data_IF_217376992859
#
_entry.id   IF_217376992859
#
_cell.length_a   1.000
_cell.length_b   1.000
_cell.length_c   1.000
_cell.angle_alpha   90.00
_cell.angle_beta   90.00
_cell.angle_gamma   90.00
#
_symmetry.space_group_name_H-M   'P 1'
#
loop_
_entity.id
_entity.type
_entity.pdbx_description
1 polymer ?
#
# COMPACT_ATOMS: atom_id res chain seq x y z
N UNK A 1 0.32 -8.93 -33.10
CA UNK A 1 0.24 -10.52 -33.85
C UNK A 1 -0.41 -11.51 -32.98
N UNK A 2 -1.41 -12.07 -33.74
CA UNK A 2 -2.60 -13.08 -32.66
C UNK A 2 -1.59 -14.32 -32.27
N UNK A 3 -1.36 -14.69 -31.00
CA UNK A 3 -0.62 -15.97 -30.74
C UNK A 3 -1.43 -17.34 -31.67
N UNK A 4 -0.68 -18.43 -31.86
CA UNK A 4 -0.86 -19.50 -32.23
C UNK A 4 -1.83 -20.68 -31.59
N UNK A 5 -1.62 -19.69 -30.61
CA UNK A 5 -3.05 -20.58 -29.19
C UNK A 5 -4.25 -19.81 -30.19
N UNK A 6 -4.09 -18.48 -30.16
CA UNK A 6 -5.31 -17.67 -30.32
C UNK A 6 -6.09 -18.10 -31.63
N UNK A 7 -5.18 -18.69 -32.67
CA UNK A 7 -5.59 -19.67 -33.87
C UNK A 7 -6.31 -20.87 -33.90
N UNK A 8 -5.96 -21.79 -33.01
CA UNK A 8 -6.12 -22.98 -32.79
C UNK A 8 -7.96 -22.82 -32.56
N UNK A 9 -8.16 -21.79 -31.24
CA UNK A 9 -9.40 -21.91 -31.01
C UNK A 9 -10.31 -20.92 -31.79
N UNK A 10 -9.79 -20.30 -32.39
CA UNK A 10 -10.56 -19.42 -33.53
C UNK A 10 -11.31 -20.04 -34.41
N UNK A 11 -10.02 -21.23 -34.80
CA UNK A 11 -10.53 -22.83 -35.98
C UNK A 11 -11.54 -23.44 -35.13
N UNK A 12 -11.26 -23.86 -33.69
CA UNK A 12 -12.37 -25.39 -33.00
C UNK A 12 -13.47 -24.34 -32.90
N UNK A 13 -13.90 -22.88 -32.48
CA UNK A 13 -15.04 -22.25 -32.25
C UNK A 13 -15.82 -22.46 -33.92
N UNK A 14 -15.17 -22.73 -35.17
CA UNK A 14 -15.76 -22.66 -36.27
C UNK A 14 -15.94 -23.88 -36.29
N UNK A 15 -15.93 -24.99 -36.00
CA UNK A 15 -16.42 -26.45 -35.56
C UNK A 15 -15.77 -27.45 -36.32
N UNK A 16 -14.23 -26.92 -36.61
CA UNK A 16 -13.27 -27.46 -37.41
C UNK A 16 -12.34 -28.89 -36.81
N UNK A 17 -12.42 -29.63 -37.23
CA UNK A 17 -11.84 -31.23 -36.80
C UNK A 17 -10.44 -31.02 -36.21
N UNK A 18 -9.72 -31.62 -35.05
CA UNK A 18 -8.47 -31.38 -34.50
C UNK A 18 -7.32 -31.57 -35.44
N UNK A 19 -7.79 -32.90 -36.34
CA UNK A 19 -6.57 -33.03 -37.21
C UNK A 19 -6.79 -32.12 -38.39
N UNK A 20 -7.74 -31.49 -39.21
CA UNK A 20 -7.84 -29.98 -39.52
C UNK A 20 -7.32 -29.28 -39.46
N UNK A 21 -6.84 -28.82 -38.01
CA UNK A 21 -6.44 -27.36 -37.66
C UNK A 21 -5.15 -27.77 -37.39
N UNK A 22 -4.10 -29.38 -37.16
CA UNK A 22 -2.88 -29.56 -36.85
C UNK A 22 -2.52 -29.13 -38.30
N UNK A 23 -3.02 -29.88 -38.97
CA UNK A 23 -2.71 -29.76 -40.84
C UNK A 23 -2.58 -28.21 -41.30
N UNK A 24 -3.66 -27.40 -40.59
CA UNK A 24 -3.72 -26.26 -41.53
C UNK A 24 -2.83 -25.23 -40.84
N UNK A 25 -2.49 -25.56 -39.46
CA UNK A 25 -1.29 -24.63 -38.75
C UNK A 25 -0.05 -25.29 -38.33
N UNK A 26 0.42 -26.60 -39.19
CA UNK A 26 1.37 -27.14 -38.84
C UNK A 26 2.02 -27.28 -37.82
N UNK A 27 1.11 -27.64 -36.77
CA UNK A 27 0.99 -27.51 -35.37
C UNK A 27 0.34 -29.13 -34.73
N UNK A 28 1.74 -30.08 -34.08
CA UNK A 28 1.22 -31.42 -33.75
C UNK A 28 -0.10 -31.37 -33.13
N UNK A 29 -0.73 -32.37 -33.16
CA UNK A 29 -2.01 -32.98 -32.75
C UNK A 29 -2.37 -32.69 -31.20
N UNK A 30 -1.23 -33.00 -30.31
CA UNK A 30 -1.37 -32.94 -29.25
C UNK A 30 -1.06 -31.81 -28.40
N UNK A 31 -0.88 -30.60 -28.63
CA UNK A 31 -0.62 -29.18 -28.73
C UNK A 31 -1.70 -28.93 -29.12
N UNK A 32 -2.16 -29.15 -30.39
CA UNK A 32 -3.62 -28.29 -30.46
C UNK A 32 -4.83 -29.36 -29.20
N UNK A 33 -4.78 -30.29 -29.05
CA UNK A 33 -5.88 -31.22 -27.82
C UNK A 33 -5.46 -30.70 -26.93
N UNK A 34 -4.00 -30.27 -25.90
CA UNK A 34 -3.47 -29.55 -25.27
C UNK A 34 -4.34 -27.89 -25.09
N UNK A 35 -4.26 -27.24 -26.16
CA UNK A 35 -4.42 -26.15 -26.23
C UNK A 35 -6.04 -25.88 -26.06
N UNK A 36 -6.89 -27.19 -26.51
CA UNK A 36 -8.22 -26.81 -26.89
C UNK A 36 -9.11 -27.64 -24.90
N UNK A 37 -8.22 -28.34 -24.58
CA UNK A 37 -8.69 -29.27 -23.17
C UNK A 37 -8.48 -27.77 -21.98
N UNK A 38 -7.30 -27.35 -22.65
CA UNK A 38 -6.79 -26.12 -21.29
C UNK A 38 -8.15 -24.53 -21.47
N UNK A 39 -8.20 -24.51 -22.70
CA UNK A 39 -9.38 -23.39 -22.94
C UNK A 39 -10.84 -24.15 -22.95
N UNK A 40 -10.80 -24.89 -22.87
CA UNK A 40 -12.33 -25.71 -22.01
C UNK A 40 -11.99 -25.37 -20.37
N UNK A 41 -11.58 -26.16 -19.85
CA UNK A 41 -11.11 -25.95 -18.54
C UNK A 41 -10.91 -24.92 -18.04
N UNK A 42 -10.38 -23.58 -18.08
CA UNK A 42 -9.93 -22.21 -18.09
C UNK A 42 -10.57 -21.38 -19.06
N UNK A 43 -11.06 -21.11 -19.95
CA UNK A 43 -11.53 -19.95 -20.78
C UNK A 43 -10.12 -19.48 -21.59
N UNK A 44 -9.17 -19.28 -21.47
CA UNK A 44 -8.46 -18.88 -21.49
C UNK A 44 -7.23 -19.15 -22.25
N UNK A 45 -6.36 -18.51 -23.49
CA UNK A 45 -5.22 -18.56 -24.01
C UNK A 45 -4.05 -18.69 -23.24
N UNK A 46 -3.93 -17.47 -22.41
CA UNK A 46 -2.95 -16.96 -21.52
C UNK A 46 -2.35 -17.86 -21.20
N UNK A 47 -0.79 -17.58 -20.56
CA UNK A 47 -0.36 -19.01 -19.54
C UNK A 47 -1.12 -18.41 -18.13
N UNK A 48 -0.90 -20.06 -17.74
CA UNK A 48 -1.39 -19.57 -16.61
C UNK A 48 -0.92 -19.62 -15.27
N UNK A 49 -1.13 -19.28 -14.43
CA UNK A 49 -0.07 -18.88 -13.37
C UNK A 49 0.47 -20.36 -12.80
N UNK A 50 2.02 -20.37 -12.62
CA UNK A 50 2.54 -21.22 -11.87
C UNK A 50 2.25 -21.51 -10.36
N UNK A 51 2.18 -22.58 -9.86
CA UNK A 51 2.27 -22.66 -8.28
C UNK A 51 3.59 -22.69 -7.81
N UNK A 52 3.88 -21.18 -7.69
CA UNK A 52 5.12 -21.84 -7.25
C UNK A 52 6.12 -21.77 -5.84
N UNK A 53 7.03 -22.13 -5.49
CA UNK A 53 7.53 -22.80 -4.45
C UNK A 53 6.59 -21.85 -3.17
N UNK A 54 6.55 -23.26 -2.30
CA UNK A 54 5.66 -22.78 -0.99
C UNK A 54 6.66 -22.18 -0.09
N UNK A 55 6.15 -21.61 0.56
CA UNK A 55 6.71 -20.91 1.33
C UNK A 55 6.26 -21.31 2.83
N UNK A 56 7.88 -21.28 3.47
CA UNK A 56 7.93 -22.61 5.05
C UNK A 56 7.48 -21.80 5.66
N UNK A 57 8.17 -20.44 5.79
CA UNK A 57 7.89 -19.58 7.32
C UNK A 57 6.30 -18.75 7.30
N UNK A 58 6.02 -18.42 6.10
CA UNK A 58 4.85 -17.50 6.26
C UNK A 58 4.03 -18.26 6.77
N UNK A 59 3.43 -19.25 6.91
CA UNK A 59 2.02 -19.99 7.08
C UNK A 59 1.13 -18.78 7.98
N UNK A 60 -0.09 -19.60 7.47
CA UNK A 60 -1.08 -18.93 8.09
C UNK A 60 -1.30 -18.28 9.63
N UNK A 61 -1.07 -19.55 10.36
CA UNK A 61 -0.57 -19.58 12.08
C UNK A 61 0.42 -18.33 11.95
N UNK A 62 1.17 -18.40 11.40
CA UNK A 62 2.86 -17.56 12.14
C UNK A 62 1.80 -16.09 11.44
N UNK A 63 1.26 -15.66 10.69
CA UNK A 63 0.71 -14.56 9.73
C UNK A 63 -0.15 -14.10 10.89
N UNK A 64 -1.08 -15.02 11.01
CA UNK A 64 -2.22 -14.71 12.24
C UNK A 64 -1.58 -14.16 13.93
N UNK A 65 -0.49 -15.33 14.43
CA UNK A 65 0.28 -14.44 15.62
C UNK A 65 0.77 -13.32 15.31
N UNK A 66 1.83 -12.78 14.43
CA UNK A 66 1.98 -11.13 14.50
C UNK A 66 1.74 -10.74 14.17
N UNK A 67 0.20 -10.47 13.84
CA UNK A 67 -1.08 -9.75 13.64
C UNK A 67 -1.71 -9.67 14.52
N UNK A 68 -1.88 -10.53 15.48
CA UNK A 68 -2.38 -10.78 16.91
C UNK A 68 -1.45 -9.64 18.11
N UNK A 69 -0.47 -9.85 17.96
CA UNK A 69 0.87 -9.54 18.49
C UNK A 69 1.08 -7.79 18.33
N UNK A 70 0.79 -7.35 16.96
CA UNK A 70 1.40 -6.52 16.87
C UNK A 70 -0.28 -5.31 17.09
N UNK A 71 -1.69 -5.73 16.70
CA UNK A 71 -2.70 -5.49 17.24
C UNK A 71 -2.99 -5.46 19.05
N UNK A 72 -1.95 -6.28 19.80
CA UNK A 72 -2.09 -6.14 21.12
C UNK A 72 -1.07 -4.59 21.22
N UNK A 73 -0.31 -4.49 20.72
CA UNK A 73 0.77 -3.04 21.06
C UNK A 73 1.40 -3.32 19.88
N UNK A 74 0.75 -1.72 19.32
CA UNK A 74 0.90 -1.34 17.84
C UNK A 74 2.93 -0.38 17.92
N UNK A 75 3.11 -0.24 19.46
CA UNK A 75 4.11 0.37 19.54
C UNK A 75 5.26 -0.73 19.28
N UNK A 76 5.44 -1.84 19.67
CA UNK A 76 6.64 -2.74 18.89
C UNK A 76 7.44 -2.77 18.03
N UNK A 77 8.43 -3.10 17.97
CA UNK A 77 9.73 -3.09 17.09
C UNK A 77 9.47 -4.43 16.62
N UNK A 78 9.71 -4.62 15.08
CA UNK A 78 9.74 -6.03 14.73
C UNK A 78 10.73 -6.91 15.44
N UNK A 79 11.87 -6.38 15.53
CA UNK A 79 12.91 -7.36 16.46
C UNK A 79 12.43 -7.89 17.91
N UNK A 80 11.42 -7.62 18.15
CA UNK A 80 11.18 -7.64 19.41
C UNK A 80 10.14 -8.79 19.40
N UNK A 81 9.19 -8.48 18.20
CA UNK A 81 8.13 -9.62 17.58
C UNK A 81 8.99 -10.97 17.58
N UNK A 82 9.87 -10.71 16.56
CA UNK A 82 10.88 -11.64 16.33
C UNK A 82 11.79 -12.47 17.16
N UNK A 83 12.38 -12.04 18.09
CA UNK A 83 12.87 -12.63 19.21
C UNK A 83 11.72 -13.81 20.42
N UNK A 84 10.46 -12.98 20.55
CA UNK A 84 9.21 -13.85 21.25
C UNK A 84 8.72 -14.77 20.10
N UNK A 85 8.27 -14.60 19.21
CA UNK A 85 8.35 -15.69 18.41
C UNK A 85 9.02 -16.52 17.73
N UNK A 86 10.55 -16.81 18.07
CA UNK A 86 11.50 -16.98 17.66
C UNK A 86 11.48 -17.44 15.93
N UNK A 87 11.07 -16.41 14.79
CA UNK A 87 10.82 -16.36 13.70
C UNK A 87 12.66 -15.24 13.54
N UNK A 88 13.09 -15.80 12.49
CA UNK A 88 13.86 -14.61 11.59
C UNK A 88 13.55 -13.40 11.68
N UNK A 89 14.19 -12.20 12.10
CA UNK A 89 13.29 -10.49 11.93
C UNK A 89 13.33 -10.19 10.40
N UNK A 90 13.89 -11.12 9.22
CA UNK A 90 13.88 -10.44 7.98
C UNK A 90 12.68 -11.24 7.76
N UNK A 91 11.97 -12.74 7.89
CA UNK A 91 10.73 -13.02 7.58
C UNK A 91 9.24 -12.05 8.53
N UNK A 92 9.93 -12.04 9.69
CA UNK A 92 8.77 -11.54 10.41
C UNK A 92 8.51 -9.91 9.88
N UNK A 93 9.22 -9.27 9.07
CA UNK A 93 9.54 -7.61 8.66
C UNK A 93 8.65 -7.90 7.46
N UNK A 94 8.90 -9.15 6.43
CA UNK A 94 7.87 -9.28 4.93
C UNK A 94 7.27 -9.89 6.04
N UNK A 95 6.84 -10.26 6.63
CA UNK A 95 5.10 -10.38 7.00
C UNK A 95 4.09 -9.52 7.22
N UNK A 96 4.74 -8.29 7.88
CA UNK A 96 4.08 -7.39 8.39
C UNK A 96 4.17 -6.45 6.95
N UNK A 97 5.17 -6.43 6.47
CA UNK A 97 4.39 -5.76 4.84
C UNK A 97 4.59 -5.84 3.88
N UNK A 98 4.01 -7.30 3.73
CA UNK A 98 3.31 -7.75 2.33
C UNK A 98 2.12 -8.59 2.64
N UNK A 99 2.28 -9.65 3.51
CA UNK A 99 1.00 -10.15 4.00
C UNK A 99 0.22 -9.17 5.31
N UNK A 100 0.38 -8.22 5.71
CA UNK A 100 -0.42 -7.76 6.65
C UNK A 100 -0.59 -6.28 6.15
N UNK A 101 0.61 -5.78 5.68
CA UNK A 101 0.31 -4.50 4.80
C UNK A 101 0.58 -3.25 5.35
N UNK A 102 1.48 -3.58 6.59
CA UNK A 102 1.62 -2.83 7.59
C UNK A 102 2.89 -1.55 7.44
N UNK A 103 2.47 -0.37 7.26
CA UNK A 103 4.05 0.46 7.46
C UNK A 103 3.79 1.26 8.48
N UNK A 104 5.66 1.33 8.63
CA UNK A 104 5.89 2.11 10.02
C UNK A 104 5.25 3.66 9.93
N UNK A 105 4.83 3.65 11.48
CA UNK A 105 3.99 4.83 11.91
C UNK A 105 4.70 6.09 12.56
N UNK A 106 5.06 7.18 12.00
CA UNK A 106 6.18 8.54 13.22
C UNK A 106 4.76 8.86 13.81
N UNK A 107 5.31 8.51 15.35
CA UNK A 107 4.35 9.15 16.38
C UNK A 107 4.68 10.41 16.75
N UNK A 108 3.06 11.34 16.31
CA UNK A 108 3.92 12.83 16.43
C UNK A 108 3.43 13.10 17.72
N UNK A 109 4.20 14.29 18.31
CA UNK A 109 4.36 15.12 19.69
C UNK A 109 3.01 15.56 19.48
N UNK A 110 1.75 15.08 20.31
CA UNK A 110 0.34 16.56 20.73
C UNK A 110 0.27 16.55 22.31
N UNK A 111 -0.72 17.72 22.35
CA UNK A 111 -0.91 17.95 23.65
C UNK A 111 -1.73 17.02 24.24
N UNK A 112 -1.43 16.60 25.28
CA UNK A 112 -2.20 15.79 26.43
C UNK A 112 -3.67 16.21 26.65
N UNK A 113 -4.35 15.73 26.23
CA UNK A 113 -5.88 15.73 26.62
C UNK A 113 -6.69 15.12 27.62
N UNK A 114 -6.57 16.27 29.42
CA UNK A 114 -7.08 15.86 30.13
C UNK A 114 -8.73 15.71 30.19
N UNK A 115 -9.64 15.21 31.26
CA UNK A 115 -10.93 15.43 31.23
C UNK A 115 -11.64 16.16 31.14
N UNK A 116 -11.30 17.48 31.69
CA UNK A 116 -11.50 18.62 31.62
C UNK A 116 -11.34 19.34 29.99
N UNK A 117 -10.30 19.22 29.20
CA UNK A 117 -10.29 19.88 28.05
C UNK A 117 -10.72 19.14 27.07
N UNK A 118 -10.88 17.45 27.38
CA UNK A 118 -12.15 16.43 26.34
C UNK A 118 -13.32 17.30 26.28
N UNK A 119 -14.09 17.23 27.47
CA UNK A 119 -15.28 18.22 27.67
C UNK A 119 -15.36 19.69 26.85
N UNK A 120 -14.32 20.45 27.28
CA UNK A 120 -14.62 21.73 26.48
C UNK A 120 -14.69 21.54 25.20
N UNK A 121 -13.84 20.59 24.89
CA UNK A 121 -13.37 20.63 23.11
C UNK A 121 -15.21 19.72 22.69
N UNK A 122 -15.41 18.72 23.11
CA UNK A 122 -16.81 17.98 22.78
C UNK A 122 -18.25 18.62 22.77
N UNK A 123 -17.83 20.33 23.95
CA UNK A 123 -19.12 20.92 23.59
C UNK A 123 -19.04 21.97 22.76
N UNK A 124 -17.51 22.41 22.47
CA UNK A 124 -17.55 23.40 21.50
C UNK A 124 -17.35 22.84 19.89
N UNK A 125 -17.32 21.52 19.99
CA UNK A 125 -17.56 21.04 18.37
C UNK A 125 -18.88 20.67 18.22
N UNK A 126 -20.23 20.12 19.34
CA UNK A 126 -21.55 20.29 19.12
C UNK A 126 -21.94 21.91 18.93
N UNK A 127 -21.62 22.44 19.23
CA UNK A 127 -22.02 24.18 19.11
C UNK A 127 -21.62 24.28 17.82
N UNK A 128 -20.43 24.32 16.94
CA UNK A 128 -20.18 23.90 15.90
C UNK A 128 -20.82 23.56 14.70
N UNK A 129 -21.11 22.35 15.09
CA UNK A 129 -21.98 21.39 14.39
C UNK A 129 -23.40 21.91 14.37
N UNK A 130 -23.77 22.42 15.06
CA UNK A 130 -25.29 22.91 15.26
C UNK A 130 -25.58 24.17 14.59
N UNK A 131 -24.49 25.32 14.64
CA UNK A 131 -23.92 26.78 13.98
C UNK A 131 -23.78 26.08 12.49
N UNK A 132 -22.57 25.30 12.08
CA UNK A 132 -22.68 24.85 10.34
C UNK A 132 -24.24 24.55 10.15
N UNK A 133 -25.04 23.74 10.62
CA UNK A 133 -25.79 23.35 10.02
C UNK A 133 -26.91 24.20 10.22
N UNK A 134 -27.45 25.26 11.01
CA UNK A 134 -28.42 26.17 10.90
C UNK A 134 -27.36 27.20 9.40
N UNK A 135 -26.17 27.38 9.17
CA UNK A 135 -25.69 28.18 8.22
C UNK A 135 -25.81 27.99 7.31
N UNK A 136 -25.83 26.47 6.84
CA UNK A 136 -25.71 25.43 5.56
C UNK A 136 -27.32 26.10 5.59
N UNK A 137 -28.33 25.58 5.91
CA UNK A 137 -29.41 26.40 5.22
C UNK A 137 -30.03 27.27 5.70
N UNK A 138 -28.97 28.47 5.63
CA UNK A 138 -29.41 29.63 5.92
C UNK A 138 -28.88 30.80 5.00
N UNK A 139 -27.84 30.43 4.60
CA UNK A 139 -27.24 31.78 4.00
C UNK A 139 -26.21 31.38 2.00
N UNK A 140 -26.38 30.26 1.81
CA UNK A 140 -25.15 29.93 0.78
C UNK A 140 -23.13 30.44 0.84
N UNK A 141 -23.47 31.26 1.97
CA UNK A 141 -21.79 31.42 3.00
C UNK A 141 -21.00 30.25 3.10
N UNK A 142 -19.40 29.88 2.91
CA UNK A 142 -18.67 29.19 3.55
C UNK A 142 -18.72 29.50 4.65
N UNK A 143 -18.64 28.88 5.92
CA UNK A 143 -18.06 29.06 7.25
C UNK A 143 -16.82 28.80 7.23
N UNK A 144 -16.36 30.06 8.04
CA UNK A 144 -14.63 30.66 8.60
C UNK A 144 -13.60 30.27 7.32
N UNK A 145 -13.26 31.13 6.63
CA UNK A 145 -12.37 31.72 5.83
C UNK A 145 -11.57 32.55 6.93
N UNK A 146 -10.07 31.65 7.35
CA UNK A 146 -9.61 32.61 8.35
C UNK A 146 -9.04 33.83 7.69
N UNK A 147 -8.58 34.80 8.24
CA UNK A 147 -8.20 36.12 8.14
C UNK A 147 -6.39 35.45 8.10
N UNK A 148 -6.20 35.32 6.60
CA UNK A 148 -4.68 35.60 6.44
C UNK A 148 -3.89 36.66 7.39
N UNK A 149 -3.15 35.44 8.05
CA UNK A 149 -2.15 36.41 9.07
C UNK A 149 -1.04 36.39 7.68
N UNK A 150 -1.33 37.89 6.91
CA UNK A 150 -0.13 38.34 6.25
C UNK A 150 1.56 37.83 7.17
N UNK A 151 1.85 36.69 6.80
CA UNK A 151 3.43 36.86 7.15
C UNK A 151 3.93 38.05 6.50
N UNK A 152 4.02 38.90 6.87
CA UNK A 152 5.15 39.80 5.56
C UNK A 152 6.74 39.56 5.09
N UNK A 153 5.80 38.80 3.87
CA UNK A 153 7.63 38.94 3.01
C UNK A 153 8.03 39.91 2.68
N UNK A 154 9.11 40.25 3.43
CA UNK A 154 9.69 41.10 3.56
C UNK A 154 10.70 40.64 2.20
N UNK A 155 10.48 41.71 0.91
CA UNK A 155 11.19 41.59 -0.41
C UNK A 155 12.60 40.80 -0.04
N UNK A 156 12.74 40.19 -1.19
CA UNK A 156 14.61 40.24 -1.34
C UNK A 156 14.46 41.22 -1.84
N UNK A 157 15.25 42.23 -1.61
CA UNK A 157 15.89 43.04 -2.41
C UNK A 157 17.65 42.80 -2.19
N UNK A 158 17.97 42.39 -3.14
CA UNK A 158 19.66 41.60 -3.08
C UNK A 158 20.50 43.25 -2.96
N UNK A 159 21.16 42.92 -2.45
CA UNK A 159 22.70 43.72 -2.36
C UNK A 159 23.96 42.58 -2.22
N UNK A 160 24.76 42.72 -2.95
CA UNK A 160 26.03 41.98 -3.03
C UNK A 160 26.92 42.41 -1.88
N UNK A 161 27.69 41.65 -1.55
CA UNK A 161 28.33 41.54 -0.05
C UNK A 161 29.04 40.03 0.52
N UNK A 162 30.69 40.10 -0.39
CA UNK A 162 31.58 39.36 0.46
C UNK A 162 31.46 38.29 1.76
N UNK A 163 31.56 37.43 0.73
CA UNK A 163 32.42 35.74 1.46
C UNK A 163 33.66 36.11 2.59
N UNK A 164 32.87 35.42 3.49
CA UNK A 164 34.00 35.16 4.29
C UNK A 164 34.09 33.81 5.34
N UNK A 165 35.16 33.12 4.58
CA UNK A 165 35.19 31.47 5.36
C UNK A 165 35.33 31.71 6.62
N UNK A 166 34.62 30.28 6.97
CA UNK A 166 34.71 30.09 8.55
C UNK A 166 34.47 28.53 8.39
N UNK A 167 35.30 27.41 8.78
CA UNK A 167 35.09 25.97 8.92
C UNK A 167 34.58 26.02 10.40
N UNK A 168 33.68 25.34 10.11
CA UNK A 168 33.66 24.58 11.95
C UNK A 168 33.12 22.99 11.37
N UNK A 169 34.22 21.93 11.77
CA UNK A 169 34.07 20.72 12.08
C UNK A 169 33.12 20.43 13.14
N UNK A 170 31.91 20.05 12.54
CA UNK A 170 31.27 19.32 14.16
C UNK A 170 31.19 17.46 13.76
N UNK A 171 32.16 17.03 14.07
CA UNK A 171 32.31 15.61 15.25
C UNK A 171 31.05 15.28 15.56
N UNK A 172 30.88 13.76 14.72
CA UNK A 172 29.83 13.20 15.72
C UNK A 172 30.43 11.66 16.21
N UNK A 173 30.42 12.08 17.51
CA UNK A 173 30.62 10.70 18.50
C UNK A 173 29.67 10.15 18.00
N UNK A 174 29.91 8.67 17.59
CA UNK A 174 29.47 7.51 17.92
C UNK A 174 29.71 6.90 19.82
N UNK A 175 29.25 6.63 20.71
CA UNK A 175 29.47 5.50 21.83
C UNK A 175 28.66 4.23 22.12
N UNK A 176 29.15 3.48 21.62
CA UNK A 176 28.64 1.87 21.86
C UNK A 176 27.38 1.34 22.68
#
# INVERSE_FOLDING_TARGET
MASQRDSIISLFLKKNSVRKISSLLDVPKSTVQDTIKKFCNHGTTKNLQKSGRPRSVSTSKNIKMIKMRVHRNSRLSMRKVARETGISGTTVRRIAKNELGLKPYKLQKAQLLTEKTKKVRLERCKLLLQWLAACCKALGREPFRSQSLDFPTGLCSGTQGERSSGLVQGQFSWVH
#
